data_IF_209578140958
#
_entry.id   IF_209578140958
#
_cell.length_a   1.000
_cell.length_b   1.000
_cell.length_c   1.000
_cell.angle_alpha   90.00
_cell.angle_beta   90.00
_cell.angle_gamma   90.00
#
_symmetry.space_group_name_H-M   'P 1'
#
loop_
_entity.id
_entity.type
_entity.pdbx_description
1 polymer ?
#
# COMPACT_ATOMS: atom_id res chain seq x y z
N UNK A 1 12.77 -23.36 2.45
CA UNK A 1 12.98 -22.31 3.35
C UNK A 1 11.94 -22.39 4.76
N UNK A 2 12.82 -22.32 5.98
CA UNK A 2 11.36 -22.77 7.25
C UNK A 2 10.19 -21.73 7.28
N UNK A 3 8.94 -22.37 7.34
CA UNK A 3 7.69 -21.61 7.39
C UNK A 3 8.14 -20.85 8.87
N UNK A 4 8.04 -19.65 9.17
CA UNK A 4 7.37 -19.40 10.46
C UNK A 4 6.25 -19.29 10.33
N UNK A 5 5.55 -20.24 11.69
CA UNK A 5 4.07 -20.15 11.81
C UNK A 5 3.63 -18.38 11.79
N UNK A 6 2.68 -18.48 11.42
CA UNK A 6 2.11 -16.56 12.23
C UNK A 6 2.48 -16.69 13.43
N UNK A 7 3.12 -15.88 14.27
CA UNK A 7 3.14 -15.63 15.49
C UNK A 7 1.68 -14.98 15.71
N UNK A 8 0.81 -15.96 16.77
CA UNK A 8 -0.75 -15.69 16.66
C UNK A 8 -0.86 -14.31 17.43
N UNK A 9 0.45 -13.71 18.27
CA UNK A 9 0.23 -12.26 18.60
C UNK A 9 0.67 -10.87 17.49
N UNK A 10 0.69 -11.58 16.45
CA UNK A 10 0.58 -10.23 15.60
C UNK A 10 0.02 -10.20 14.07
N UNK A 11 -0.95 -9.92 14.50
CA UNK A 11 -2.06 -10.04 13.30
C UNK A 11 -2.83 -8.69 13.92
N UNK A 12 -3.61 -8.22 12.18
CA UNK A 12 -4.49 -6.96 12.83
C UNK A 12 -6.03 -7.89 13.62
N UNK A 13 -6.28 -6.98 13.86
CA UNK A 13 -7.98 -7.05 14.57
C UNK A 13 -8.93 -6.83 13.73
N UNK A 14 -8.87 -7.65 12.34
CA UNK A 14 -10.30 -7.68 11.67
C UNK A 14 -11.83 -7.90 12.30
N UNK A 15 -11.66 -8.13 13.30
CA UNK A 15 -13.35 -8.16 13.68
C UNK A 15 -14.00 -6.70 13.63
N UNK A 16 -13.49 -5.80 13.52
CA UNK A 16 -13.86 -4.17 13.33
C UNK A 16 -14.38 -4.65 11.81
N UNK A 17 -14.10 -5.35 10.56
CA UNK A 17 -14.05 -5.38 9.31
C UNK A 17 -12.84 -5.24 8.54
N UNK A 18 -12.86 -4.15 7.73
CA UNK A 18 -11.73 -4.00 6.86
C UNK A 18 -10.74 -3.36 7.19
N UNK A 19 -9.28 -3.25 7.74
CA UNK A 19 -8.31 -2.31 8.62
C UNK A 19 -7.49 -1.61 7.14
N UNK A 20 -7.48 -0.25 7.71
CA UNK A 20 -6.64 0.60 7.05
C UNK A 20 -5.30 -0.06 7.04
N UNK A 21 -5.03 0.16 6.09
CA UNK A 21 -3.21 0.00 5.44
C UNK A 21 -2.52 0.99 4.82
N UNK A 22 -1.55 1.57 5.50
CA UNK A 22 -0.76 2.75 5.59
C UNK A 22 0.61 2.03 4.44
N UNK A 23 0.86 2.24 3.26
CA UNK A 23 1.83 2.08 2.89
C UNK A 23 3.26 3.70 3.13
N UNK A 24 4.15 3.25 3.06
CA UNK A 24 5.11 3.90 3.58
C UNK A 24 6.27 3.90 3.12
N UNK A 25 6.96 4.66 2.42
CA UNK A 25 8.47 4.31 1.72
C UNK A 25 9.49 3.71 2.92
N UNK A 26 10.02 2.81 2.99
CA UNK A 26 10.99 2.34 3.93
C UNK A 26 12.50 3.20 4.15
N UNK A 27 13.28 3.79 3.04
CA UNK A 27 13.83 4.74 3.13
C UNK A 27 13.70 5.94 3.27
N UNK A 28 12.71 6.95 2.95
CA UNK A 28 12.40 8.36 3.00
C UNK A 28 11.26 8.82 4.16
N UNK A 29 10.38 7.58 4.02
CA UNK A 29 9.39 7.83 5.40
C UNK A 29 8.39 8.54 4.37
N UNK A 30 8.30 8.25 3.46
CA UNK A 30 7.30 9.15 2.77
C UNK A 30 6.12 8.35 2.55
N UNK A 31 4.79 8.89 2.96
CA UNK A 31 3.49 7.99 2.69
C UNK A 31 3.46 8.16 1.32
N UNK A 32 2.96 6.86 0.75
CA UNK A 32 2.71 6.37 -0.38
C UNK A 32 1.20 6.03 -1.19
N UNK A 33 0.82 5.62 -0.12
CA UNK A 33 -0.62 5.59 -0.28
C UNK A 33 -1.56 4.94 1.23
N UNK A 34 -3.22 5.11 0.54
CA UNK A 34 -3.90 4.18 1.97
C UNK A 34 -4.59 3.79 1.29
N UNK A 35 -4.50 2.20 1.62
CA UNK A 35 -5.77 1.56 1.29
C UNK A 35 -6.55 0.47 2.24
N UNK A 36 -7.12 -0.63 2.12
CA UNK A 36 -7.71 -1.11 3.30
C UNK A 36 -7.09 -2.96 2.59
N UNK A 37 -6.96 -3.99 4.19
CA UNK A 37 -6.41 -5.07 3.71
C UNK A 37 -7.86 -5.95 4.29
N UNK A 38 -8.42 -6.89 4.11
CA UNK A 38 -9.08 -8.00 4.67
C UNK A 38 -8.36 -9.12 5.44
N UNK A 39 -8.56 -10.16 6.03
CA UNK A 39 -7.76 -11.08 6.61
C UNK A 39 -6.67 -11.91 5.83
N UNK A 40 -7.69 -12.21 4.32
CA UNK A 40 -6.90 -13.12 2.97
C UNK A 40 -5.72 -12.29 2.47
N UNK A 41 -6.01 -10.53 2.55
CA UNK A 41 -5.06 -9.43 1.73
C UNK A 41 -3.74 -9.48 2.75
N UNK A 42 -4.00 -9.39 4.12
CA UNK A 42 -3.03 -9.82 5.07
C UNK A 42 -2.32 -11.12 4.67
N UNK A 43 -2.69 -12.05 4.94
CA UNK A 43 -1.76 -13.44 4.84
C UNK A 43 -0.99 -13.84 3.47
N UNK A 44 -1.65 -13.08 2.54
CA UNK A 44 -0.97 -13.01 1.04
C UNK A 44 0.34 -12.11 1.30
N UNK A 45 0.00 -10.82 1.99
CA UNK A 45 1.57 -10.09 1.83
C UNK A 45 2.08 -11.05 2.96
N UNK A 46 2.05 -11.55 3.96
CA UNK A 46 3.54 -12.30 4.96
C UNK A 46 3.44 -13.33 3.91
N UNK A 47 3.03 -14.14 3.50
CA UNK A 47 3.15 -15.49 2.50
C UNK A 47 4.07 -14.84 1.22
N UNK A 48 3.87 -13.77 0.47
CA UNK A 48 4.60 -13.28 -0.79
C UNK A 48 6.15 -12.22 -0.34
N UNK A 49 5.45 -10.97 0.70
CA UNK A 49 6.55 -10.47 1.44
C UNK A 49 5.78 -8.94 0.07
N UNK A 50 5.06 -9.06 -0.71
CA UNK A 50 4.67 -7.80 -1.20
C UNK A 50 3.25 -7.57 -1.19
N UNK A 51 2.80 -6.08 -0.84
CA UNK A 51 1.39 -5.59 -0.55
C UNK A 51 0.44 -5.82 -1.59
N UNK A 52 -0.87 -7.04 -0.95
CA UNK A 52 -1.57 -7.20 -1.17
C UNK A 52 -3.07 -6.64 -0.12
N UNK A 53 -4.05 -5.86 -0.83
CA UNK A 53 -5.00 -4.86 -0.61
C UNK A 53 -6.28 -5.46 -1.02
N UNK A 54 -7.36 -5.21 -0.47
CA UNK A 54 -8.83 -5.66 -0.21
C UNK A 54 -9.70 -3.91 -1.15
N UNK A 55 -10.10 -4.41 -2.51
CA UNK A 55 -10.52 -3.40 -3.52
C UNK A 55 -12.28 -3.70 -2.87
N UNK A 56 -13.04 -1.97 -1.92
CA UNK A 56 -13.89 -2.12 -1.54
C UNK A 56 -14.95 -1.68 -2.67
N UNK A 57 -14.55 -1.45 -3.91
CA UNK A 57 -15.69 -1.42 -5.17
C UNK A 57 -15.92 -2.66 -5.73
N UNK A 58 -14.10 -3.48 -5.62
CA UNK A 58 -14.48 -4.51 -6.41
C UNK A 58 -14.53 -6.04 -5.88
N UNK A 59 -14.61 -5.59 -4.89
CA UNK A 59 -14.98 -6.77 -3.85
C UNK A 59 -13.94 -7.81 -3.83
N UNK A 60 -12.80 -7.41 -4.11
CA UNK A 60 -11.59 -8.44 -4.19
C UNK A 60 -10.36 -7.83 -4.03
N UNK A 61 -9.33 -9.14 -3.56
CA UNK A 61 -7.86 -9.01 -3.52
C UNK A 61 -6.72 -8.13 -4.97
N UNK A 62 -6.23 -7.14 -4.71
CA UNK A 62 -5.59 -7.53 -5.59
C UNK A 62 -3.36 -6.98 -4.69
N UNK A 63 -2.65 -7.67 -5.98
CA UNK A 63 -1.61 -7.86 -6.13
C UNK A 63 -1.26 -6.50 -6.05
N UNK A 64 -0.57 -4.98 -5.47
CA UNK A 64 -0.13 -4.14 -5.59
C UNK A 64 0.91 -4.16 -6.87
N UNK A 65 0.58 -3.76 -8.10
CA UNK A 65 1.53 -3.02 -9.33
C UNK A 65 1.95 -4.64 -9.78
N UNK A 66 0.61 -5.88 -9.66
CA UNK A 66 0.91 -7.09 -10.00
C UNK A 66 0.57 -6.82 -11.80
N UNK A 67 -0.08 -5.61 -12.05
CA UNK A 67 -0.18 -5.48 -14.23
C UNK A 67 0.74 -4.37 -14.34
N UNK A 68 1.32 -3.07 -13.70
CA UNK A 68 2.23 -2.47 -14.01
C UNK A 68 3.79 -2.51 -13.35
N UNK A 69 4.10 -3.67 -12.52
CA UNK A 69 5.02 -3.81 -12.25
C UNK A 69 5.57 -3.16 -11.05
N UNK A 70 4.93 -2.09 -10.30
CA UNK A 70 5.14 -1.17 -9.90
C UNK A 70 4.52 -1.82 -7.95
N UNK A 71 5.41 -3.19 -8.39
CA UNK A 71 5.34 -3.59 -6.49
C UNK A 71 5.73 -3.06 -5.50
N UNK A 72 5.27 -3.26 -4.58
CA UNK A 72 5.79 -2.71 -3.44
C UNK A 72 6.53 -4.07 -2.57
N UNK A 73 7.68 -4.47 -2.31
CA UNK A 73 8.09 -5.12 -1.34
C UNK A 73 8.14 -4.60 0.15
N UNK A 74 7.38 -5.50 0.69
CA UNK A 74 7.12 -5.34 2.32
C UNK A 74 8.62 -5.25 3.06
N UNK A 75 9.15 -4.71 3.63
CA UNK A 75 10.06 -4.53 4.46
C UNK A 75 10.39 -4.88 5.90
N UNK A 76 9.19 -4.57 6.16
CA UNK A 76 8.55 -4.34 7.40
C UNK A 76 6.71 -4.16 7.86
N UNK A 77 6.19 -4.44 9.05
CA UNK A 77 4.25 -4.36 9.06
C UNK A 77 5.17 -4.01 10.71
N UNK A 78 3.84 -3.35 11.00
CA UNK A 78 3.95 -2.58 12.28
C UNK A 78 2.08 -2.49 11.73
N UNK A 79 1.59 -2.67 13.23
CA UNK A 79 0.50 -2.46 14.00
C UNK A 79 0.45 -1.15 14.84
N UNK A 80 -1.12 -0.15 14.62
CA UNK A 80 -0.95 0.67 15.84
C UNK A 80 -1.45 -0.35 17.14
N UNK A 81 -1.99 0.77 18.15
CA UNK A 81 -1.84 0.13 19.71
C UNK A 81 -2.99 -0.49 19.71
N UNK A 82 -4.17 -0.89 19.18
CA UNK A 82 -5.21 -1.58 19.32
C UNK A 82 -5.30 -2.22 18.24
N UNK A 83 -4.32 -2.75 17.35
CA UNK A 83 -4.29 -3.95 16.33
C UNK A 83 -5.24 -3.56 14.71
N UNK A 84 -5.57 -2.18 14.83
CA UNK A 84 -7.08 -2.19 13.96
C UNK A 84 -6.47 -0.91 12.30
N UNK A 85 -4.99 -0.91 12.39
CA UNK A 85 -4.09 0.04 11.54
C UNK A 85 -3.23 -0.54 11.20
N UNK A 86 -2.78 -0.65 9.52
CA UNK A 86 -1.61 -1.35 9.57
C UNK A 86 -0.65 -0.34 8.93
N UNK A 87 0.75 -0.43 9.12
CA UNK A 87 1.75 0.13 8.94
C UNK A 87 2.77 -0.90 7.83
N UNK A 88 2.70 -0.27 6.62
CA UNK A 88 3.41 -1.00 5.64
C UNK A 88 4.97 -0.22 5.40
N UNK A 89 6.18 -0.43 6.03
CA UNK A 89 7.52 0.07 5.48
C UNK A 89 7.83 -0.83 4.12
N UNK A 90 7.77 -0.72 3.15
CA UNK A 90 7.47 -1.04 1.42
C UNK A 90 8.89 -0.61 1.02
N UNK A 91 9.37 -1.30 -0.14
CA UNK A 91 10.21 -0.95 -1.03
C UNK A 91 9.53 -0.66 -2.44
N UNK A 92 9.05 1.04 -2.76
CA UNK A 92 8.41 1.04 -4.36
C UNK A 92 9.21 0.94 -5.22
N UNK A 93 8.76 -0.59 -5.97
CA UNK A 93 9.41 -0.90 -7.47
C UNK A 93 8.74 0.45 -8.43
N UNK A 94 9.29 0.67 -9.45
CA UNK A 94 8.97 1.27 -10.69
C UNK A 94 8.67 2.78 -10.31
N UNK A 95 8.77 3.73 -8.66
CA UNK A 95 8.66 4.53 -8.89
C UNK A 95 7.83 5.12 -8.40
N UNK A 96 6.65 4.67 -8.39
CA UNK A 96 5.00 5.48 -8.38
C UNK A 96 4.21 4.18 -7.66
N UNK A 97 4.01 4.40 -6.74
CA UNK A 97 2.80 3.93 -6.28
C UNK A 97 1.27 4.19 -6.15
N UNK A 98 1.42 5.50 -7.05
CA UNK A 98 -0.06 6.04 -7.83
C UNK A 98 -0.44 5.59 -9.25
N UNK A 99 -2.00 5.06 -9.90
CA UNK A 99 -2.19 5.35 -11.29
C UNK A 99 -2.29 6.18 -11.96
N UNK A 100 -2.03 7.76 -11.40
CA UNK A 100 -1.72 8.52 -11.83
C UNK A 100 -0.68 9.04 -12.82
N UNK A 101 0.27 7.63 -12.34
CA UNK A 101 1.86 7.93 -12.51
C UNK A 101 3.02 8.73 -11.50
N UNK A 102 2.18 9.05 -10.11
CA UNK A 102 3.11 9.52 -9.24
C UNK A 102 3.60 8.91 -8.21
N UNK A 103 4.37 9.45 -7.74
CA UNK A 103 5.23 8.25 -6.58
C UNK A 103 3.99 8.38 -5.34
N UNK A 104 3.66 9.46 -4.79
CA UNK A 104 2.51 8.88 -3.76
C UNK A 104 1.33 9.56 -4.57
N UNK A 105 0.44 9.37 -3.88
CA UNK A 105 -1.15 9.28 -4.04
C UNK A 105 -1.90 10.62 -3.38
N UNK A 106 -0.95 10.98 -2.67
CA UNK A 106 -1.01 12.54 -1.61
C UNK A 106 -0.05 13.29 -2.44
N UNK A 107 -0.38 13.61 -3.88
CA UNK A 107 0.57 14.51 -4.50
C UNK A 107 -0.22 15.84 -4.83
N UNK A 108 -1.43 15.98 -3.75
CA UNK A 108 -2.06 17.48 -3.93
C UNK A 108 -1.92 17.59 -2.43
N UNK A 109 -1.74 18.66 -2.18
CA UNK A 109 -1.82 19.46 -0.88
C UNK A 109 -2.65 20.97 -0.88
N UNK A 110 -3.36 21.48 0.45
CA UNK A 110 -3.61 22.24 0.31
C UNK A 110 -2.89 23.49 0.72
N UNK A 111 -2.17 24.40 0.83
CA UNK A 111 -0.78 25.21 1.16
C UNK A 111 -1.21 26.75 0.65
N UNK A 112 -0.92 27.68 1.83
CA UNK A 112 -1.27 28.90 1.27
C UNK A 112 -2.29 29.52 0.70
N UNK A 113 -3.62 29.05 1.10
CA UNK A 113 -4.67 29.20 0.84
C UNK A 113 -5.37 28.79 -0.70
N UNK A 114 -4.49 28.02 -1.02
CA UNK A 114 -4.39 27.50 -2.78
C UNK A 114 -4.59 25.62 -2.63
N UNK A 115 -4.66 25.27 -3.85
CA UNK A 115 -4.81 23.60 -4.04
C UNK A 115 -3.01 24.10 -4.58
N UNK A 116 -2.18 22.76 -4.27
CA UNK A 116 -1.04 22.68 -5.05
C UNK A 116 -0.53 21.01 -5.25
N UNK A 117 -0.22 21.15 -6.30
CA UNK A 117 0.55 19.70 -6.81
C UNK A 117 1.71 19.72 -6.62
N UNK A 118 2.32 18.83 -5.32
CA UNK A 118 3.78 18.84 -4.43
C UNK A 118 4.88 17.45 -5.13
N UNK A 119 4.02 16.99 -5.80
CA UNK A 119 4.84 16.10 -6.21
C UNK A 119 4.74 15.68 -8.20
N UNK A 120 5.98 15.46 -8.66
CA UNK A 120 5.84 15.15 -10.44
C UNK A 120 5.02 13.88 -10.36
N UNK A 121 4.81 13.88 -11.89
CA UNK A 121 4.68 12.28 -12.45
C UNK A 121 5.90 11.97 -13.45
N UNK A 122 6.14 10.54 -12.71
CA UNK A 122 6.91 9.48 -12.58
C UNK A 122 6.46 8.42 -14.46
N UNK A 123 5.56 8.40 -14.38
CA UNK A 123 5.00 7.50 -15.96
C UNK A 123 3.58 8.66 -15.89
N UNK A 124 3.56 8.30 -17.57
CA UNK A 124 2.60 8.60 -18.35
C UNK A 124 0.92 7.23 -18.35
N UNK A 125 0.28 7.44 -16.89
CA UNK A 125 -1.11 6.47 -17.09
C UNK A 125 -1.96 5.76 -18.36
N UNK A 126 -1.49 6.74 -19.41
CA UNK A 126 -2.49 6.73 -20.91
C UNK A 126 -1.69 5.22 -21.14
N UNK A 127 -0.14 5.04 -21.06
CA UNK A 127 0.55 4.59 -21.93
C UNK A 127 0.92 3.57 -21.00
N UNK A 128 0.65 3.19 -19.96
CA UNK A 128 0.94 1.92 -19.17
C UNK A 128 -0.69 1.20 -18.87
N UNK A 129 -1.51 1.92 -18.67
CA UNK A 129 -3.08 1.61 -18.45
C UNK A 129 -3.62 1.15 -19.78
N UNK A 130 -3.63 1.83 -21.00
CA UNK A 130 -4.30 1.88 -22.52
C UNK A 130 -5.44 2.73 -21.55
N UNK A 131 -5.64 3.56 -22.49
CA UNK A 131 -6.82 5.06 -22.43
C UNK A 131 -8.17 4.24 -22.93
#
# INVERSE_FOLDING_TARGET
MPQMPPAADFAPDFSKGLVPAIAQDCQSGEVLMLAYMNEDAWRKTLETGEAHYWSRSRREIWHKGGTSGNVQKVRALRLDCDNDTVLLLVEQQGGAACHTGRRSCFYREWKDGRLHECAPQVFDPKIVYGG
#
